data_IF_317274094450
#
_entry.id   IF_317274094450
#
_cell.length_a   1.000
_cell.length_b   1.000
_cell.length_c   1.000
_cell.angle_alpha   90.00
_cell.angle_beta   90.00
_cell.angle_gamma   90.00
#
_symmetry.space_group_name_H-M   'P 1'
#
loop_
_entity.id
_entity.type
_entity.pdbx_description
1 polymer ?
#
# COMPACT_ATOMS: atom_id res chain seq x y z
N UNK A 1 53.50 35.37 -5.63
CA UNK A 1 52.03 35.64 -5.01
C UNK A 1 51.01 34.74 -5.36
N UNK A 2 50.23 33.82 -4.92
CA UNK A 2 49.75 32.80 -4.92
C UNK A 2 48.28 33.54 -3.94
N UNK A 3 47.66 33.94 -4.96
CA UNK A 3 45.90 34.30 -4.37
C UNK A 3 44.71 33.76 -3.23
N UNK A 4 44.91 34.28 -2.25
CA UNK A 4 44.24 33.41 -1.64
C UNK A 4 43.09 32.78 -1.91
N UNK A 5 42.45 31.69 -1.51
CA UNK A 5 40.91 31.02 -1.65
C UNK A 5 40.56 31.09 -0.44
N UNK A 6 39.46 31.76 -0.05
CA UNK A 6 38.68 31.29 1.03
C UNK A 6 37.97 30.24 1.19
N UNK A 7 37.55 29.68 2.58
CA UNK A 7 36.88 28.68 3.26
C UNK A 7 35.65 28.41 2.27
N UNK A 8 35.42 27.32 1.65
CA UNK A 8 34.00 26.69 1.08
C UNK A 8 33.50 26.27 2.27
N UNK A 9 32.63 26.64 2.93
CA UNK A 9 31.32 26.25 3.55
C UNK A 9 30.44 25.95 2.79
N UNK A 10 29.76 24.55 2.94
CA UNK A 10 29.24 23.59 2.23
C UNK A 10 27.81 24.05 2.13
N UNK A 11 27.27 25.05 1.49
CA UNK A 11 26.13 25.13 1.32
C UNK A 11 25.42 25.17 -0.62
N UNK A 12 24.81 24.37 -0.40
CA UNK A 12 24.08 23.28 -2.40
C UNK A 12 25.15 22.92 -3.06
N UNK A 13 24.83 21.64 -2.72
CA UNK A 13 24.85 20.41 -3.51
C UNK A 13 24.46 19.13 -3.03
N UNK A 14 23.18 18.44 -3.60
CA UNK A 14 22.36 17.06 -3.34
C UNK A 14 24.16 16.38 -3.65
N UNK A 15 24.59 15.83 -2.58
CA UNK A 15 25.48 14.64 -2.80
C UNK A 15 25.23 14.63 -1.20
N UNK A 16 24.77 12.72 -1.44
CA UNK A 16 24.53 11.87 -0.35
C UNK A 16 25.80 12.03 0.21
N UNK A 17 26.19 12.22 1.17
CA UNK A 17 27.28 11.55 1.85
C UNK A 17 26.77 10.95 3.02
N UNK A 18 26.35 9.50 2.26
CA UNK A 18 26.10 8.64 3.32
C UNK A 18 27.29 8.27 4.17
N UNK A 19 27.58 8.84 5.64
CA UNK A 19 28.66 8.48 6.24
C UNK A 19 28.10 7.19 6.88
N UNK A 20 28.86 6.58 6.94
CA UNK A 20 28.74 5.05 7.63
C UNK A 20 28.90 4.96 8.86
N UNK A 21 28.27 4.99 9.86
CA UNK A 21 27.81 4.52 11.58
C UNK A 21 28.93 3.42 11.25
N UNK A 22 30.64 3.15 11.97
CA UNK A 22 31.43 2.27 11.71
C UNK A 22 31.20 1.60 14.02
N UNK A 23 30.81 2.48 14.69
CA UNK A 23 31.13 2.30 16.12
C UNK A 23 29.85 3.05 16.72
N UNK A 24 29.87 2.63 18.11
CA UNK A 24 29.15 4.18 18.83
C UNK A 24 29.99 3.43 20.34
N UNK A 25 29.53 4.34 21.07
CA UNK A 25 30.57 4.64 22.62
C UNK A 25 29.82 5.09 23.49
N UNK A 26 29.60 4.85 24.31
CA UNK A 26 29.20 5.91 25.48
C UNK A 26 29.99 5.43 26.49
N UNK A 27 30.99 6.56 27.05
CA UNK A 27 31.77 6.12 28.33
C UNK A 27 31.83 7.38 29.04
N UNK A 28 31.57 7.56 30.25
CA UNK A 28 31.52 8.31 30.80
C UNK A 28 30.95 10.13 30.60
N UNK A 29 29.83 9.60 30.61
CA UNK A 29 28.65 10.92 29.82
C UNK A 29 29.15 11.60 28.51
N UNK A 30 29.94 10.79 27.30
CA UNK A 30 29.91 11.17 26.42
C UNK A 30 29.71 10.08 25.43
N UNK A 31 28.84 10.13 24.22
CA UNK A 31 28.51 9.65 23.23
C UNK A 31 29.84 10.04 22.25
N UNK A 32 30.02 8.76 21.30
CA UNK A 32 30.75 8.94 20.39
C UNK A 32 30.91 7.97 19.11
N UNK A 33 30.77 8.88 17.97
CA UNK A 33 30.13 7.81 16.94
C UNK A 33 31.28 7.87 16.06
N UNK A 34 31.78 6.33 15.70
CA UNK A 34 32.72 6.48 14.36
C UNK A 34 32.14 6.38 12.91
N UNK A 35 32.39 7.79 12.40
CA UNK A 35 31.87 8.05 10.93
C UNK A 35 32.98 7.69 9.79
N UNK A 36 32.60 6.92 8.51
CA UNK A 36 33.40 7.05 7.69
C UNK A 36 32.77 7.70 6.39
N UNK A 37 33.61 8.58 5.65
CA UNK A 37 33.19 9.89 4.55
C UNK A 37 33.62 9.00 3.44
N UNK A 38 32.12 7.33 2.40
CA UNK A 38 32.45 6.71 1.52
C UNK A 38 33.78 7.36 0.34
N UNK A 39 34.01 8.67 0.72
CA UNK A 39 35.51 8.84 -0.63
C UNK A 39 36.70 8.69 -0.32
N UNK A 40 37.23 8.28 1.01
CA UNK A 40 37.64 7.73 1.85
C UNK A 40 38.75 9.19 1.70
N UNK A 41 38.47 10.24 2.37
CA UNK A 41 39.31 11.31 2.38
C UNK A 41 38.20 12.45 2.75
N UNK A 42 39.05 13.53 3.56
CA UNK A 42 37.65 14.66 4.27
C UNK A 42 37.21 14.43 5.60
N UNK A 43 37.82 14.20 6.50
CA UNK A 43 37.23 14.24 7.45
C UNK A 43 36.45 14.87 8.15
N UNK A 44 35.84 14.86 9.25
CA UNK A 44 35.27 16.35 10.55
C UNK A 44 36.17 16.92 11.31
N UNK A 45 36.25 17.81 11.53
CA UNK A 45 37.65 19.07 11.62
C UNK A 45 37.37 19.72 13.09
N UNK A 46 35.98 19.21 13.70
CA UNK A 46 35.37 19.79 14.56
C UNK A 46 35.85 18.78 16.31
N UNK A 47 35.31 18.97 17.02
CA UNK A 47 35.54 17.97 18.28
C UNK A 47 35.63 16.41 18.61
N UNK A 48 36.98 16.13 18.51
CA UNK A 48 36.53 14.89 18.09
C UNK A 48 37.97 14.43 16.89
N UNK A 49 37.79 15.40 16.17
CA UNK A 49 38.50 15.42 14.57
C UNK A 49 40.04 14.75 15.08
N UNK A 50 41.13 14.41 14.45
CA UNK A 50 42.21 14.34 14.43
C UNK A 50 43.05 15.13 15.11
N UNK A 51 42.92 16.25 14.82
CA UNK A 51 43.49 17.45 15.04
C UNK A 51 43.34 18.31 16.69
N UNK A 52 41.96 17.52 16.94
CA UNK A 52 41.58 18.13 18.41
C UNK A 52 42.36 17.61 19.31
N UNK A 53 43.26 18.87 20.26
CA UNK A 53 44.22 18.25 21.26
C UNK A 53 43.13 18.23 22.44
N UNK A 54 42.56 18.75 22.77
CA UNK A 54 41.73 19.13 24.02
C UNK A 54 40.83 18.34 24.41
N UNK A 55 39.88 17.37 23.44
CA UNK A 55 39.07 16.89 23.70
C UNK A 55 38.95 15.23 23.98
N UNK A 56 40.51 15.11 23.19
CA UNK A 56 40.87 13.67 23.34
C UNK A 56 41.75 13.49 24.47
N UNK A 57 41.14 12.66 25.61
CA UNK A 57 42.00 12.12 26.83
C UNK A 57 43.12 10.74 26.63
N UNK A 58 43.92 9.73 27.13
CA UNK A 58 44.91 8.64 27.19
C UNK A 58 43.62 7.82 27.43
N UNK A 59 42.45 8.06 28.33
CA UNK A 59 41.64 6.87 28.89
C UNK A 59 40.61 6.67 27.66
N UNK A 60 40.64 7.50 26.82
CA UNK A 60 39.72 7.87 25.81
C UNK A 60 39.93 6.93 24.40
N UNK A 61 41.06 7.28 24.45
CA UNK A 61 42.14 6.74 23.01
C UNK A 61 42.23 5.43 23.34
N UNK A 62 43.04 5.03 24.43
CA UNK A 62 42.61 3.52 24.86
C UNK A 62 41.67 3.17 24.80
N UNK A 63 40.01 3.69 25.33
CA UNK A 63 39.04 2.64 25.45
C UNK A 63 38.79 2.23 23.64
N UNK A 64 39.07 3.66 22.94
CA UNK A 64 38.57 3.40 21.44
C UNK A 64 39.18 2.87 20.49
N UNK A 65 40.77 2.20 20.96
CA UNK A 65 42.01 2.04 20.24
C UNK A 65 42.66 2.51 19.28
N UNK A 66 42.06 4.10 19.27
CA UNK A 66 42.24 5.41 18.66
C UNK A 66 43.34 6.19 19.01
N UNK A 67 44.88 6.42 17.78
CA UNK A 67 45.30 7.37 18.25
C UNK A 67 45.21 8.50 16.83
N UNK A 68 44.94 9.70 17.43
CA UNK A 68 44.68 10.88 16.59
C UNK A 68 45.91 11.35 15.74
N UNK A 69 47.29 11.58 16.43
CA UNK A 69 48.87 11.35 16.00
C UNK A 69 49.11 10.13 14.36
N UNK A 70 48.36 9.00 14.52
CA UNK A 70 48.62 7.86 13.45
C UNK A 70 47.37 8.39 12.54
N UNK A 71 46.44 9.24 13.05
CA UNK A 71 45.26 9.75 11.91
C UNK A 71 45.40 10.36 11.12
N UNK A 72 46.56 11.30 11.65
CA UNK A 72 47.26 12.43 10.73
C UNK A 72 47.58 12.13 9.84
N UNK A 73 48.31 11.09 9.73
CA UNK A 73 49.49 10.87 8.45
C UNK A 73 48.81 9.95 7.48
N UNK A 74 47.41 9.30 7.68
CA UNK A 74 46.91 8.98 6.45
C UNK A 74 45.24 9.40 6.74
N UNK A 75 44.68 10.07 5.73
CA UNK A 75 43.67 10.17 5.46
C UNK A 75 42.97 9.09 4.74
N UNK A 76 42.07 8.30 5.63
CA UNK A 76 40.57 7.36 4.68
C UNK A 76 39.33 7.49 4.81
N UNK A 77 39.06 9.11 5.21
CA UNK A 77 37.66 9.27 5.85
C UNK A 77 37.07 8.66 7.23
N UNK A 78 38.00 8.26 7.65
CA UNK A 78 37.37 7.72 9.03
C UNK A 78 37.31 8.70 9.85
N UNK A 79 36.62 8.96 11.35
CA UNK A 79 37.06 9.97 12.00
C UNK A 79 35.79 9.52 13.01
N UNK A 80 36.08 10.36 14.53
CA UNK A 80 35.16 10.15 15.40
C UNK A 80 34.32 11.78 15.49
N UNK A 81 33.20 11.34 15.97
CA UNK A 81 32.40 12.78 15.96
C UNK A 81 31.81 12.66 17.35
N UNK A 82 31.64 13.72 18.42
CA UNK A 82 30.63 13.54 19.28
C UNK A 82 28.86 13.96 18.73
N UNK A 83 27.96 13.22 19.95
CA UNK A 83 26.57 13.02 19.50
C UNK A 83 26.22 14.72 19.39
N UNK A 84 26.90 15.07 19.72
CA UNK A 84 26.03 17.02 19.76
C UNK A 84 26.09 17.43 18.57
N UNK A 85 27.41 17.18 18.24
CA UNK A 85 27.73 17.79 16.84
C UNK A 85 27.21 16.09 15.66
N UNK A 86 26.70 15.64 16.10
CA UNK A 86 26.17 14.38 14.93
C UNK A 86 24.54 15.45 14.70
N UNK A 87 24.17 15.25 16.47
CA UNK A 87 22.79 16.03 15.80
C UNK A 87 22.93 17.30 15.25
N UNK A 88 23.60 18.23 15.45
CA UNK A 88 23.64 19.84 15.11
C UNK A 88 24.41 19.46 13.29
N UNK A 89 24.65 18.44 12.84
CA UNK A 89 24.95 18.63 11.09
C UNK A 89 24.64 17.66 10.48
N UNK A 90 23.92 16.66 11.12
CA UNK A 90 23.37 15.86 10.03
C UNK A 90 21.77 15.77 10.54
N UNK A 91 20.71 15.82 9.33
CA UNK A 91 19.62 15.95 9.39
C UNK A 91 18.47 14.28 9.59
N UNK A 92 19.18 13.29 9.17
CA UNK A 92 18.66 12.01 9.03
C UNK A 92 19.46 10.93 9.14
N UNK A 93 19.16 9.91 9.97
CA UNK A 93 19.84 8.35 10.67
C UNK A 93 18.95 7.52 10.33
N UNK A 94 19.83 6.31 8.97
CA UNK A 94 19.41 5.43 8.71
C UNK A 94 20.24 4.30 9.53
N UNK A 95 18.77 3.18 9.66
CA UNK A 95 19.55 2.69 11.01
C UNK A 95 18.51 1.01 10.07
N UNK A 96 19.12 -0.28 10.25
CA UNK A 96 18.89 -1.44 9.22
C UNK A 96 18.87 -2.28 10.96
N UNK A 97 18.08 -2.73 10.58
CA UNK A 97 17.57 -4.39 12.00
C UNK A 97 18.78 -5.55 11.60
N UNK A 98 18.82 -6.31 12.22
CA UNK A 98 19.16 -7.65 12.37
C UNK A 98 18.07 -8.35 11.53
N UNK A 99 18.39 -9.06 10.43
CA UNK A 99 17.06 -9.75 10.12
C UNK A 99 16.79 -11.19 11.11
N UNK A 100 17.83 -11.47 11.57
CA UNK A 100 18.32 -12.91 12.46
C UNK A 100 17.27 -12.68 13.47
N UNK A 101 16.91 -11.90 13.52
CA UNK A 101 15.44 -11.20 15.05
C UNK A 101 14.44 -12.46 14.52
N UNK A 102 14.39 -12.35 13.18
CA UNK A 102 12.75 -13.40 13.03
C UNK A 102 13.39 -14.59 12.09
N UNK A 103 12.53 -15.48 12.95
CA UNK A 103 12.80 -17.06 12.09
C UNK A 103 12.31 -17.20 11.02
N UNK A 104 11.44 -16.66 10.77
CA UNK A 104 10.42 -16.84 9.38
C UNK A 104 10.38 -15.49 8.33
N UNK A 105 11.13 -15.75 7.20
CA UNK A 105 10.96 -14.51 6.41
C UNK A 105 10.60 -14.97 5.08
N UNK A 106 9.74 -14.38 4.52
CA UNK A 106 9.39 -14.76 2.79
C UNK A 106 9.46 -13.46 2.15
N UNK A 107 10.19 -13.46 0.31
CA UNK A 107 9.52 -12.17 -0.41
C UNK A 107 9.36 -12.17 -1.47
N UNK A 108 8.80 -11.67 -2.47
CA UNK A 108 7.94 -12.04 -3.06
C UNK A 108 8.39 -10.68 -4.18
N UNK A 109 8.52 -11.22 -5.40
CA UNK A 109 9.11 -9.99 -6.37
C UNK A 109 7.93 -9.38 -7.35
N UNK A 110 7.37 -8.48 -7.83
CA UNK A 110 6.27 -8.27 -8.72
C UNK A 110 6.72 -6.97 -9.46
N UNK A 111 5.69 -6.37 -10.42
CA UNK A 111 6.11 -5.67 -10.95
C UNK A 111 4.02 -4.92 -11.84
N UNK A 112 3.91 -3.54 -11.32
CA UNK A 112 2.76 -2.89 -11.05
C UNK A 112 2.96 -2.03 -12.38
N UNK A 113 2.10 -2.81 -13.36
CA UNK A 113 2.04 -1.65 -14.89
C UNK A 113 1.60 -0.07 -14.79
N UNK A 114 2.02 0.63 -15.04
CA UNK A 114 1.27 1.81 -15.45
C UNK A 114 0.01 1.62 -16.22
N UNK A 115 -0.88 2.49 -15.97
CA UNK A 115 -1.98 3.03 -17.02
C UNK A 115 -3.31 1.52 -16.67
N UNK A 116 -3.00 0.95 -15.26
CA UNK A 116 -3.79 -0.16 -15.14
C UNK A 116 -4.63 0.62 -13.92
N UNK A 117 -6.47 0.66 -13.79
CA UNK A 117 -7.28 1.03 -12.64
C UNK A 117 -7.14 2.76 -12.50
N UNK A 118 -7.09 3.42 -11.49
CA UNK A 118 -7.94 4.81 -11.27
C UNK A 118 -6.01 5.52 -11.38
N UNK A 119 -5.84 6.49 -11.59
CA UNK A 119 -4.47 7.42 -10.92
C UNK A 119 -4.40 7.57 -9.39
N UNK A 120 -4.94 7.58 -8.94
CA UNK A 120 -5.29 7.81 -7.64
C UNK A 120 -6.67 6.82 -6.71
N UNK A 121 -5.51 6.34 -5.72
CA UNK A 121 -6.67 5.45 -4.85
C UNK A 121 -7.98 5.93 -4.46
N UNK A 122 -8.57 6.76 -4.72
CA UNK A 122 -9.61 7.57 -4.11
C UNK A 122 -10.85 7.11 -4.25
N UNK A 123 -11.53 6.12 -5.34
CA UNK A 123 -12.62 5.74 -5.46
C UNK A 123 -12.23 4.00 -5.35
N UNK A 124 -11.68 3.26 -5.44
CA UNK A 124 -11.07 1.84 -6.34
C UNK A 124 -9.79 1.65 -5.68
N UNK A 125 -9.48 0.32 -5.21
CA UNK A 125 -8.09 -0.07 -5.27
C UNK A 125 -7.93 -1.55 -5.79
N UNK A 126 -9.02 -2.11 -6.86
CA UNK A 126 -9.08 -3.25 -6.80
C UNK A 126 -7.97 -3.85 -8.39
N UNK A 127 -7.31 -2.81 -9.10
CA UNK A 127 -6.39 -2.64 -9.96
C UNK A 127 -5.18 -3.05 -9.06
N UNK A 128 -4.98 -2.73 -7.75
CA UNK A 128 -3.84 -2.29 -6.98
C UNK A 128 -2.88 -4.06 -6.77
N UNK A 129 -1.99 -4.27 -7.06
CA UNK A 129 -1.51 -5.53 -6.79
C UNK A 129 -1.31 -5.91 -4.96
N UNK A 130 -2.84 -7.09 -4.56
CA UNK A 130 -3.20 -7.55 -3.68
C UNK A 130 -2.34 -8.84 -3.23
N UNK A 131 -2.15 -8.82 -1.84
CA UNK A 131 -1.65 -10.01 -1.16
C UNK A 131 -2.54 -10.79 0.02
N UNK A 132 -2.49 -11.87 0.30
CA UNK A 132 -2.96 -12.55 1.37
C UNK A 132 -1.57 -13.19 1.96
N UNK A 133 -2.17 -12.34 3.29
CA UNK A 133 -1.24 -12.73 4.70
C UNK A 133 -2.00 -13.65 5.66
N UNK A 134 -1.78 -15.03 6.00
CA UNK A 134 -2.10 -15.92 6.81
C UNK A 134 -1.20 -15.98 8.09
N UNK A 135 -1.41 -15.87 8.76
CA UNK A 135 -0.48 -16.28 9.95
C UNK A 135 -1.17 -17.11 11.52
N UNK A 136 -0.98 -18.22 12.02
CA UNK A 136 -1.28 -18.55 12.92
C UNK A 136 -0.65 -17.84 14.13
N UNK A 137 -1.04 -17.36 15.08
CA UNK A 137 -0.78 -16.73 16.03
C UNK A 137 -1.39 -17.50 17.48
N UNK A 138 -0.20 -17.19 18.24
CA UNK A 138 -0.08 -18.05 19.69
C UNK A 138 -0.50 -16.77 20.67
N UNK A 139 -0.73 -15.91 20.28
CA UNK A 139 -1.00 -14.57 21.40
C UNK A 139 -0.42 -13.18 21.02
N UNK A 140 0.66 -13.76 20.35
CA UNK A 140 1.64 -12.59 20.16
C UNK A 140 2.73 -12.61 19.39
N UNK A 141 2.42 -12.26 18.26
CA UNK A 141 3.10 -12.63 16.89
C UNK A 141 3.55 -10.98 16.59
N UNK A 142 5.11 -10.67 16.32
CA UNK A 142 5.50 -9.73 15.46
C UNK A 142 5.74 -9.92 14.15
N UNK A 143 5.26 -8.90 13.27
CA UNK A 143 5.44 -9.19 11.15
C UNK A 143 5.44 -7.71 10.74
N UNK A 144 6.62 -7.84 10.26
CA UNK A 144 7.29 -6.83 9.87
C UNK A 144 7.34 -7.08 8.20
N UNK A 145 6.30 -5.60 7.73
CA UNK A 145 6.04 -6.00 6.00
C UNK A 145 7.16 -4.47 5.08
N UNK A 146 7.93 -4.90 4.80
CA UNK A 146 8.77 -4.42 4.03
C UNK A 146 8.34 -4.43 2.40
N UNK A 147 7.95 -3.19 2.08
CA UNK A 147 7.77 -2.97 0.92
C UNK A 147 9.56 -2.03 -0.05
N UNK A 148 10.14 -2.64 -0.87
CA UNK A 148 11.11 -2.08 -1.39
C UNK A 148 11.10 -1.50 -3.03
N UNK A 149 10.65 -0.45 -3.40
CA UNK A 149 10.48 -0.19 -4.64
C UNK A 149 12.07 -0.80 -5.54
N UNK A 150 12.05 -1.06 -6.66
CA UNK A 150 13.12 -1.23 -7.36
C UNK A 150 12.92 0.06 -7.91
N UNK A 151 15.07 0.67 -7.74
CA UNK A 151 15.37 1.97 -8.79
C UNK A 151 16.20 1.15 -9.62
N UNK A 152 16.02 1.68 -10.76
CA UNK A 152 17.18 0.83 -11.95
C UNK A 152 17.15 2.05 -12.87
N UNK A 153 17.14 3.32 -12.56
CA UNK A 153 17.27 4.19 -13.00
C UNK A 153 17.66 5.61 -12.37
N UNK A 154 19.09 6.11 -12.56
CA UNK A 154 19.70 7.43 -11.51
C UNK A 154 19.16 8.54 -11.75
N UNK A 155 18.04 8.99 -12.41
CA UNK A 155 17.25 10.52 -12.71
C UNK A 155 15.94 9.93 -11.65
N UNK A 156 15.19 8.60 -11.57
CA UNK A 156 14.56 8.56 -10.77
C UNK A 156 14.77 8.57 -9.63
N UNK A 157 16.46 7.99 -9.08
CA UNK A 157 16.87 8.30 -7.49
C UNK A 157 16.77 9.61 -7.25
N UNK A 158 17.54 10.18 -8.71
CA UNK A 158 17.87 11.45 -8.19
C UNK A 158 16.09 12.75 -7.77
N UNK A 159 15.40 12.26 -8.71
CA UNK A 159 13.98 12.78 -8.09
C UNK A 159 12.73 11.99 -8.05
N UNK A 160 12.59 11.29 -7.19
CA UNK A 160 11.63 10.64 -6.41
C UNK A 160 10.70 10.82 -6.83
N UNK A 161 9.60 10.69 -7.38
CA UNK A 161 8.30 10.76 -7.91
C UNK A 161 7.04 9.82 -7.53
N UNK A 162 8.02 8.81 -7.20
CA UNK A 162 7.16 7.55 -6.52
C UNK A 162 6.77 7.59 -5.29
N UNK A 163 5.66 7.74 -5.02
CA UNK A 163 5.23 7.63 -3.10
C UNK A 163 4.32 6.36 -3.06
N UNK A 164 5.18 5.74 -2.35
CA UNK A 164 4.86 3.82 -2.20
C UNK A 164 4.55 3.75 -0.67
N UNK A 165 3.11 3.12 -0.84
CA UNK A 165 3.19 2.26 0.94
C UNK A 165 2.19 0.86 0.51
N UNK A 166 2.14 0.05 1.98
CA UNK A 166 0.93 -0.68 2.15
C UNK A 166 -0.01 -0.64 2.84
N UNK A 167 -1.29 -0.81 2.12
CA UNK A 167 -2.14 -0.68 3.24
C UNK A 167 -2.68 -1.98 3.64
N UNK A 168 -2.90 -2.41 5.52
CA UNK A 168 -3.18 -3.45 5.53
C UNK A 168 -4.36 -3.76 5.93
N UNK A 169 -5.68 -4.78 5.83
CA UNK A 169 -6.57 -4.87 6.23
C UNK A 169 -6.72 -6.28 6.72
N UNK A 170 -7.71 -6.37 7.52
CA UNK A 170 -7.89 -7.77 8.42
C UNK A 170 -9.23 -8.39 7.40
N UNK A 171 -9.26 -8.56 6.47
CA UNK A 171 -10.01 -9.61 5.63
C UNK A 171 -9.74 -10.92 5.24
N UNK A 172 -8.55 -10.85 4.43
CA UNK A 172 -7.96 -12.10 3.32
C UNK A 172 -8.37 -12.41 2.11
N UNK A 173 -9.68 -11.58 2.22
CA UNK A 173 -10.45 -11.04 0.73
C UNK A 173 -9.63 -10.06 -0.12
N UNK A 174 -9.92 -9.87 -1.41
CA UNK A 174 -9.88 -9.02 -2.69
C UNK A 174 -10.48 -7.98 -1.82
N UNK A 175 -10.23 -6.67 -1.93
CA UNK A 175 -10.30 -4.89 -1.38
C UNK A 175 -10.66 -4.25 -2.90
N UNK A 176 -11.90 -3.87 -2.74
CA UNK A 176 -11.87 -3.22 -4.21
C UNK A 176 -12.08 -1.59 -3.57
N UNK A 177 -12.25 -1.33 -2.27
CA UNK A 177 -12.64 -0.22 -2.32
C UNK A 177 -12.13 0.66 -0.78
N UNK A 178 -11.26 1.45 -0.89
CA UNK A 178 -9.87 1.62 -0.03
C UNK A 178 -10.06 1.92 1.48
N UNK A 179 -11.62 2.55 1.64
CA UNK A 179 -12.69 2.70 3.00
C UNK A 179 -13.03 1.66 3.36
N UNK A 180 -13.53 0.23 2.87
CA UNK A 180 -14.30 -0.49 2.87
C UNK A 180 -13.86 -1.96 2.81
N UNK A 181 -13.60 -2.56 3.61
CA UNK A 181 -13.54 -2.53 5.06
C UNK A 181 -12.52 -1.26 5.30
N UNK A 182 -12.64 -0.78 6.79
CA UNK A 182 -11.73 0.18 7.17
C UNK A 182 -10.00 -0.35 7.32
N UNK A 183 -9.22 -0.11 6.43
CA UNK A 183 -7.88 -0.57 7.17
C UNK A 183 -6.97 -0.16 8.31
N UNK A 184 -6.57 -1.67 8.69
CA UNK A 184 -5.68 -1.93 10.09
C UNK A 184 -4.68 -0.31 9.95
N UNK A 185 -3.88 -0.57 8.77
CA UNK A 185 -2.91 0.54 8.82
C UNK A 185 -3.11 0.83 7.41
N UNK A 186 -2.86 2.36 7.41
CA UNK A 186 -2.96 3.06 6.26
C UNK A 186 -2.04 4.27 6.18
N UNK A 187 -0.48 3.54 6.37
CA UNK A 187 -0.11 5.21 6.37
C UNK A 187 0.20 6.54 5.15
N UNK A 188 1.15 7.39 5.91
CA UNK A 188 1.41 8.30 4.18
C UNK A 188 2.32 7.62 3.63
N UNK A 189 1.79 8.30 2.52
CA UNK A 189 2.16 7.56 0.99
C UNK A 189 4.18 8.02 1.01
N UNK A 190 5.02 7.61 1.02
CA UNK A 190 6.38 8.01 1.04
C UNK A 190 7.46 8.14 -0.14
N UNK A 191 8.22 8.94 -0.48
CA UNK A 191 8.92 9.20 -1.89
C UNK A 191 10.41 7.79 -1.39
N UNK A 192 10.37 7.13 -0.32
CA UNK A 192 11.66 6.41 -0.30
C UNK A 192 11.15 5.22 -1.32
N UNK A 193 12.46 4.78 -1.30
CA UNK A 193 12.63 3.42 -2.11
C UNK A 193 11.77 2.65 -1.04
N UNK A 194 12.00 2.57 0.43
CA UNK A 194 11.68 1.79 1.11
C UNK A 194 10.11 2.01 2.52
N UNK A 195 9.65 0.96 2.57
CA UNK A 195 8.23 1.31 3.39
C UNK A 195 8.31 0.03 4.07
N UNK A 196 8.59 0.65 5.41
CA UNK A 196 8.12 -0.32 6.44
C UNK A 196 6.68 -0.43 7.18
N UNK A 197 6.01 -1.35 7.20
CA UNK A 197 4.83 -1.40 8.37
C UNK A 197 5.54 -2.36 9.41
N UNK A 198 5.18 -2.38 10.52
CA UNK A 198 5.30 -3.20 11.71
C UNK A 198 3.94 -3.02 12.68
N UNK A 199 3.50 -4.65 12.54
CA UNK A 199 2.53 -4.60 13.25
C UNK A 199 2.86 -6.10 14.04
N UNK A 200 2.06 -6.03 15.27
CA UNK A 200 2.17 -6.94 16.87
C UNK A 200 0.28 -7.67 16.45
N UNK A 201 0.25 -8.77 16.16
CA UNK A 201 -0.83 -9.84 16.65
C UNK A 201 -0.99 -10.35 18.07
N UNK A 202 -1.93 -9.91 18.54
CA UNK A 202 -2.17 -9.99 19.65
C UNK A 202 -3.48 -11.25 19.95
N UNK A 203 -4.26 -11.40 18.76
CA UNK A 203 -4.94 -12.49 18.88
C UNK A 203 -4.75 -13.95 18.59
N UNK A 204 -4.76 -14.75 19.42
CA UNK A 204 -4.70 -16.40 18.89
C UNK A 204 -5.35 -17.06 17.58
N UNK A 205 -4.91 -18.09 17.51
CA UNK A 205 -5.32 -18.41 16.19
C UNK A 205 -5.14 -17.71 15.02
N UNK A 206 -5.90 -18.57 14.08
CA UNK A 206 -5.91 -17.74 12.35
C UNK A 206 -6.12 -16.85 12.52
N UNK A 207 -5.07 -16.17 11.80
CA UNK A 207 -5.54 -14.57 11.45
C UNK A 207 -5.21 -14.55 9.77
N UNK A 208 -6.49 -13.60 9.05
CA UNK A 208 -5.80 -13.60 8.06
C UNK A 208 -5.81 -12.06 7.43
N UNK A 209 -4.90 -10.98 6.70
CA UNK A 209 -5.34 -9.95 6.69
C UNK A 209 -4.39 -9.94 4.74
N UNK A 210 -4.99 -8.75 4.47
CA UNK A 210 -4.96 -8.50 2.35
C UNK A 210 -4.08 -6.73 3.03
N UNK A 211 -3.02 -7.30 1.99
CA UNK A 211 -1.85 -6.47 1.92
C UNK A 211 -2.65 -5.69 0.97
N UNK A 212 -2.25 -4.52 0.33
CA UNK A 212 -2.71 -3.62 -0.64
C UNK A 212 -1.57 -2.92 -1.16
N UNK A 213 -1.00 -2.76 -2.20
CA UNK A 213 0.41 -2.48 -2.55
C UNK A 213 -0.18 -1.20 -3.29
N UNK A 214 0.35 0.21 -2.64
CA UNK A 214 -0.64 1.60 -3.09
C UNK A 214 0.34 2.85 -3.54
N UNK A 215 -0.37 3.62 -4.26
CA UNK A 215 0.65 4.76 -4.57
C UNK A 215 0.25 6.21 -4.63
N UNK A 216 0.48 7.44 -4.65
CA UNK A 216 -0.14 8.51 -4.61
C UNK A 216 -1.01 8.85 -5.99
N UNK A 217 0.15 8.82 -6.81
CA UNK A 217 -0.52 9.04 -8.14
C UNK A 217 0.29 7.76 -9.11
N UNK A 218 -0.36 7.03 -9.81
CA UNK A 218 0.25 6.36 -10.66
C UNK A 218 0.48 6.42 -11.98
N UNK A 219 1.47 6.59 -11.84
CA UNK A 219 2.00 7.15 -13.62
C UNK A 219 3.07 6.40 -14.21
N UNK A 220 3.82 5.72 -13.24
CA UNK A 220 4.99 4.55 -14.09
C UNK A 220 4.33 3.43 -13.44
N UNK A 221 5.57 2.12 -14.52
CA UNK A 221 5.54 0.98 -13.99
C UNK A 221 6.53 1.12 -13.22
N UNK A 222 6.06 0.04 -11.77
CA UNK A 222 7.10 0.07 -11.03
C UNK A 222 7.39 -1.00 -10.52
N UNK A 223 8.46 -1.67 -10.33
CA UNK A 223 9.22 -3.08 -9.85
C UNK A 223 9.15 -3.46 -8.45
N UNK A 224 9.19 -3.91 -7.59
CA UNK A 224 9.01 -4.12 -6.27
C UNK A 224 9.30 -5.36 -5.73
N UNK A 225 9.69 -5.40 -4.29
CA UNK A 225 9.98 -6.71 -3.35
C UNK A 225 8.74 -6.13 -2.39
N UNK A 226 8.05 -7.35 -2.51
CA UNK A 226 6.99 -7.03 -0.87
C UNK A 226 7.81 -8.35 0.32
N UNK A 227 8.27 -7.98 1.45
CA UNK A 227 9.13 -8.75 2.20
C UNK A 227 8.59 -8.63 3.06
N UNK A 228 8.25 -10.16 3.89
CA UNK A 228 7.63 -9.93 5.16
C UNK A 228 8.28 -10.93 6.14
N UNK A 229 8.51 -10.48 7.46
CA UNK A 229 9.55 -11.05 8.70
C UNK A 229 8.40 -11.28 9.40
N UNK A 230 8.66 -12.09 10.02
CA UNK A 230 7.94 -12.66 11.72
C UNK A 230 8.59 -13.50 12.43
N UNK A 231 7.92 -13.58 13.80
CA UNK A 231 7.99 -14.29 14.74
C UNK A 231 7.48 -15.89 14.37
N UNK A 232 6.68 -15.87 14.14
CA UNK A 232 5.59 -17.15 13.77
C UNK A 232 5.48 -17.35 12.34
N UNK A 233 5.55 -18.61 11.72
CA UNK A 233 5.34 -19.08 10.31
C UNK A 233 4.10 -18.60 10.40
N UNK A 234 4.31 -18.18 8.53
CA UNK A 234 3.09 -17.29 7.83
C UNK A 234 2.66 -17.45 6.63
N UNK A 235 1.82 -17.58 6.14
CA UNK A 235 1.47 -17.92 4.21
C UNK A 235 1.15 -16.61 3.62
N UNK A 236 2.43 -15.64 2.57
CA UNK A 236 2.02 -14.76 1.79
C UNK A 236 1.81 -15.01 0.13
N UNK A 237 0.53 -14.86 0.00
CA UNK A 237 0.67 -15.09 -1.40
C UNK A 237 -0.47 -13.91 -2.46
N UNK A 238 -0.74 -13.69 -3.64
CA UNK A 238 -1.06 -12.80 -4.40
C UNK A 238 -2.47 -13.54 -4.03
N UNK A 239 -3.34 -12.24 -3.77
CA UNK A 239 -5.18 -12.91 -3.88
C UNK A 239 -5.36 -13.24 -5.24
N UNK A 240 -6.17 -14.86 -4.78
CA UNK A 240 -6.72 -15.64 -5.69
C UNK A 240 -8.04 -14.73 -6.36
N UNK A 241 -8.72 -13.94 -7.55
CA UNK A 241 -9.85 -13.64 -8.25
C UNK A 241 -10.43 -15.14 -8.73
N UNK A 242 -11.68 -15.17 -7.94
CA UNK A 242 -12.44 -16.86 -8.52
C UNK A 242 -12.91 -16.56 -9.79
N UNK A 243 -12.98 -15.53 -10.22
CA UNK A 243 -14.29 -15.31 -11.34
C UNK A 243 -13.56 -15.94 -13.02
N UNK A 244 -14.29 -16.40 -13.42
CA UNK A 244 -14.17 -17.45 -14.94
C UNK A 244 -14.34 -16.75 -15.92
N UNK A 245 -15.77 -16.04 -15.66
CA UNK A 245 -16.62 -15.71 -16.26
C UNK A 245 -16.88 -14.17 -16.31
N UNK A 246 -17.14 -13.40 -17.51
CA UNK A 246 -17.37 -11.94 -17.19
C UNK A 246 -17.71 -11.20 -18.58
N UNK A 247 -19.03 -10.71 -18.17
CA UNK A 247 -20.01 -9.94 -19.12
C UNK A 247 -19.68 -8.20 -18.92
N UNK A 248 -20.34 -7.50 -19.67
CA UNK A 248 -20.45 -6.06 -19.68
C UNK A 248 -21.16 -5.65 -20.41
N UNK A 249 -22.58 -4.98 -20.17
CA UNK A 249 -23.77 -4.33 -20.96
C UNK A 249 -23.31 -3.05 -20.77
N UNK A 250 -23.87 -2.34 -21.50
CA UNK A 250 -24.11 -0.61 -21.74
C UNK A 250 -25.39 -0.47 -21.57
N UNK A 251 -25.80 -0.10 -20.99
CA UNK A 251 -27.22 0.63 -20.23
C UNK A 251 -27.77 2.29 -20.02
N UNK A 252 -28.76 2.85 -19.89
CA UNK A 252 -29.10 4.25 -20.03
C UNK A 252 -30.54 4.07 -18.24
N UNK A 253 -29.93 5.59 -17.63
CA UNK A 253 -31.20 6.02 -17.60
C UNK A 253 -31.79 7.07 -17.86
N UNK A 254 -32.99 7.20 -18.55
CA UNK A 254 -33.23 7.91 -19.10
C UNK A 254 -34.94 7.89 -19.03
N UNK A 255 -35.94 9.10 -19.06
CA UNK A 255 -37.23 9.38 -19.32
C UNK A 255 -37.80 8.69 -17.89
N UNK A 256 -38.80 7.65 -17.89
CA UNK A 256 -39.23 7.00 -16.83
C UNK A 256 -38.34 6.47 -16.41
N UNK A 257 -37.38 6.08 -16.66
CA UNK A 257 -36.48 4.91 -16.47
C UNK A 257 -35.28 5.83 -15.23
N UNK A 258 -35.26 6.73 -15.52
CA UNK A 258 -34.56 7.46 -14.14
C UNK A 258 -35.56 7.92 -13.07
N UNK A 259 -35.39 6.46 -12.58
CA UNK A 259 -36.61 6.46 -11.51
C UNK A 259 -35.50 6.85 -9.61
N UNK A 260 -34.39 7.22 -9.92
CA UNK A 260 -33.90 7.68 -8.55
C UNK A 260 -33.88 6.26 -7.02
N UNK A 261 -33.65 6.52 -6.35
CA UNK A 261 -33.96 5.61 -5.49
C UNK A 261 -35.02 5.12 -4.57
N UNK A 262 -35.11 4.26 -3.77
CA UNK A 262 -36.22 4.35 -3.01
C UNK A 262 -36.59 5.13 -1.76
N UNK A 263 -35.75 6.25 -1.93
CA UNK A 263 -36.51 6.81 -0.68
C UNK A 263 -36.73 7.95 -1.34
N UNK A 264 -37.74 8.63 -0.34
CA UNK A 264 -38.06 10.37 -0.17
C UNK A 264 -39.17 10.70 -1.41
N UNK A 265 -38.09 11.48 -2.07
CA UNK A 265 -38.88 12.01 -3.38
C UNK A 265 -39.03 10.92 -5.00
N UNK A 266 -38.11 10.22 -4.45
CA UNK A 266 -38.11 9.38 -5.98
C UNK A 266 -38.91 8.00 -5.55
N UNK A 267 -39.22 8.12 -4.52
CA UNK A 267 -40.26 6.09 -3.83
C UNK A 267 -41.06 5.96 -4.75
N UNK A 268 -41.76 7.00 -5.63
CA UNK A 268 -42.99 6.43 -6.26
C UNK A 268 -42.45 5.93 -8.00
N UNK A 269 -41.12 6.62 -7.90
CA UNK A 269 -40.83 5.99 -9.79
C UNK A 269 -39.38 5.25 -9.54
N UNK A 270 -39.25 4.54 -8.14
CA UNK A 270 -37.96 3.68 -7.81
C UNK A 270 -38.39 2.67 -8.99
N UNK A 271 -39.34 1.84 -9.08
CA UNK A 271 -40.17 1.04 -9.51
C UNK A 271 -39.37 0.68 -11.04
N UNK A 272 -39.46 1.91 -11.59
CA UNK A 272 -38.91 1.97 -13.41
C UNK A 272 -38.13 2.21 -13.50
N UNK A 273 -36.33 2.30 -12.83
CA UNK A 273 -35.53 1.83 -12.95
C UNK A 273 -35.13 1.04 -13.52
N UNK A 274 -33.92 0.78 -14.26
CA UNK A 274 -33.49 -0.72 -15.73
C UNK A 274 -33.30 -1.68 -14.75
N UNK A 275 -33.82 -2.91 -15.17
CA UNK A 275 -33.76 -4.15 -14.25
C UNK A 275 -32.87 -5.14 -15.39
N UNK A 276 -31.88 -5.88 -14.50
CA UNK A 276 -31.20 -6.83 -15.61
C UNK A 276 -31.25 -8.38 -15.07
N UNK A 277 -31.95 -8.93 -15.62
CA UNK A 277 -31.76 -10.60 -15.42
C UNK A 277 -30.98 -10.98 -15.08
N UNK A 278 -30.03 -11.99 -14.38
CA UNK A 278 -28.66 -12.36 -14.12
C UNK A 278 -28.91 -14.07 -14.11
N UNK A 279 -28.51 -14.90 -14.54
CA UNK A 279 -29.07 -16.26 -14.62
C UNK A 279 -27.85 -16.83 -14.16
N UNK A 280 -27.68 -17.54 -13.04
CA UNK A 280 -26.19 -18.14 -12.45
C UNK A 280 -26.58 -19.80 -12.76
N UNK A 281 -25.78 -20.46 -13.32
CA UNK A 281 -24.88 -21.92 -13.67
C UNK A 281 -25.75 -23.11 -13.09
N UNK A 282 -26.48 -23.92 -12.59
CA UNK A 282 -27.08 -24.51 -11.82
C UNK A 282 -25.73 -25.45 -11.16
N UNK A 283 -24.48 -26.03 -11.01
CA UNK A 283 -23.55 -26.36 -11.16
C UNK A 283 -23.22 -26.50 -9.69
N UNK A 284 -23.22 -25.00 -8.69
CA UNK A 284 -22.85 -25.12 -7.66
C UNK A 284 -23.89 -24.19 -6.86
N UNK A 285 -23.70 -23.89 -5.92
CA UNK A 285 -24.99 -23.29 -4.60
C UNK A 285 -23.72 -22.00 -3.97
N UNK A 286 -22.61 -22.28 -4.24
CA UNK A 286 -21.49 -21.57 -3.36
C UNK A 286 -20.54 -20.70 -4.63
N UNK A 287 -21.32 -19.54 -5.39
CA UNK A 287 -20.69 -18.77 -6.52
C UNK A 287 -20.83 -17.82 -6.15
N UNK A 288 -19.03 -17.27 -6.22
CA UNK A 288 -18.39 -16.25 -5.90
C UNK A 288 -18.79 -14.58 -7.16
N UNK A 289 -19.60 -13.78 -7.16
CA UNK A 289 -20.41 -12.92 -7.67
C UNK A 289 -19.81 -11.39 -7.92
N UNK A 290 -19.10 -10.69 -8.86
CA UNK A 290 -19.04 -9.64 -8.74
C UNK A 290 -19.63 -8.72 -9.67
N UNK A 291 -20.19 -7.28 -9.02
CA UNK A 291 -20.97 -6.67 -9.56
C UNK A 291 -20.51 -5.04 -9.89
N UNK A 292 -20.42 -4.35 -11.25
CA UNK A 292 -19.43 -3.45 -11.10
C UNK A 292 -20.73 -2.27 -11.98
N UNK A 293 -20.78 -0.99 -11.45
CA UNK A 293 -21.72 -0.03 -12.12
C UNK A 293 -21.03 1.25 -12.01
N UNK A 294 -20.75 1.42 -13.19
CA UNK A 294 -19.95 2.90 -13.90
C UNK A 294 -21.13 3.58 -14.46
N UNK A 295 -21.04 5.02 -13.87
CA UNK A 295 -21.82 5.79 -14.47
C UNK A 295 -21.26 7.14 -15.10
N UNK A 296 -21.98 8.44 -14.61
CA UNK A 296 -21.75 9.95 -14.94
C UNK A 296 -20.80 9.92 -13.42
N UNK A 297 -20.19 10.68 -13.47
CA UNK A 297 -19.08 11.35 -11.98
C UNK A 297 -20.25 12.27 -11.31
N UNK A 298 -20.83 12.99 -11.89
CA UNK A 298 -21.88 13.83 -10.97
C UNK A 298 -22.86 13.22 -10.37
N UNK A 299 -23.31 12.20 -10.70
CA UNK A 299 -24.56 11.31 -9.91
C UNK A 299 -23.89 10.32 -9.04
N UNK A 300 -24.79 10.23 -7.53
CA UNK A 300 -24.76 9.01 -6.84
C UNK A 300 -25.58 7.80 -7.57
N UNK A 301 -24.57 6.69 -7.62
CA UNK A 301 -25.15 5.68 -8.36
C UNK A 301 -25.17 4.29 -7.45
N UNK A 302 -26.03 3.60 -7.44
CA UNK A 302 -26.12 2.26 -6.43
C UNK A 302 -27.24 1.21 -7.35
N UNK A 303 -26.88 0.18 -7.15
CA UNK A 303 -27.63 -0.82 -7.82
C UNK A 303 -28.29 -1.97 -6.63
N UNK A 304 -29.77 -2.58 -6.30
CA UNK A 304 -29.75 -3.80 -5.63
C UNK A 304 -30.04 -5.26 -6.48
N UNK A 305 -29.47 -6.28 -5.24
CA UNK A 305 -29.90 -7.91 -6.38
C UNK A 305 -30.47 -8.76 -5.49
N UNK A 306 -31.61 -8.98 -6.33
CA UNK A 306 -32.68 -9.70 -5.50
C UNK A 306 -32.81 -10.91 -6.04
N UNK A 307 -32.53 -12.07 -5.59
CA UNK A 307 -33.76 -13.08 -5.81
C UNK A 307 -34.74 -13.38 -6.62
N UNK A 308 -34.77 -13.84 -7.85
CA UNK A 308 -36.29 -14.12 -8.31
C UNK A 308 -36.95 -15.75 -8.18
N UNK A 309 -35.64 -16.42 -8.73
CA UNK A 309 -36.02 -17.46 -8.60
C UNK A 309 -34.79 -18.49 -8.33
N UNK A 310 -35.20 -19.57 -7.58
CA UNK A 310 -33.88 -20.22 -7.35
C UNK A 310 -34.45 -22.06 -7.31
N UNK A 311 -34.20 -22.90 -8.21
CA UNK A 311 -34.22 -24.27 -8.30
C UNK A 311 -34.27 -25.41 -7.21
N UNK A 312 -33.16 -25.17 -6.17
CA UNK A 312 -32.79 -25.85 -5.44
C UNK A 312 -33.35 -25.16 -4.03
N UNK A 313 -34.05 -24.44 -3.82
CA UNK A 313 -35.03 -23.32 -2.94
C UNK A 313 -33.82 -22.77 -1.63
N UNK A 314 -32.47 -22.79 -2.36
CA UNK A 314 -31.51 -22.37 -1.18
C UNK A 314 -32.18 -20.63 -0.78
N UNK A 315 -32.27 -19.80 -0.02
CA UNK A 315 -32.94 -18.45 -0.17
C UNK A 315 -31.32 -17.70 -0.17
N UNK A 316 -31.80 -16.45 -1.00
CA UNK A 316 -30.85 -15.53 -0.81
C UNK A 316 -31.66 -14.03 -0.59
N UNK A 317 -31.01 -13.44 0.54
CA UNK A 317 -31.49 -12.56 0.89
C UNK A 317 -30.81 -11.36 -0.02
N UNK A 318 -32.14 -9.94 -0.51
CA UNK A 318 -31.31 -9.24 -1.06
C UNK A 318 -30.19 -8.68 -0.60
N UNK A 319 -29.37 -7.84 -1.40
CA UNK A 319 -28.15 -7.25 -1.50
C UNK A 319 -28.21 -5.83 -1.97
N UNK A 320 -27.68 -5.18 -1.25
CA UNK A 320 -27.17 -3.53 -2.16
C UNK A 320 -25.83 -3.37 -2.44
N UNK A 321 -25.18 -2.46 -3.33
CA UNK A 321 -23.89 -1.82 -3.38
C UNK A 321 -23.50 -0.96 -2.44
N UNK A 322 -24.53 -1.00 -1.20
CA UNK A 322 -24.53 0.14 0.25
C UNK A 322 -24.67 1.41 -0.18
N UNK A 323 -23.77 2.22 0.43
CA UNK A 323 -24.22 3.94 0.31
C UNK A 323 -23.94 4.06 -1.19
N UNK A 324 -24.69 5.07 -2.00
CA UNK A 324 -24.72 5.61 -2.96
C UNK A 324 -23.21 6.50 -3.21
N UNK A 325 -22.75 6.39 -4.67
CA UNK A 325 -21.20 6.38 -4.54
C UNK A 325 -20.98 7.43 -5.91
N UNK A 326 -20.12 8.56 -6.00
CA UNK A 326 -19.92 9.15 -7.57
C UNK A 326 -19.59 8.65 -8.88
N UNK A 327 -20.50 8.30 -9.63
CA UNK A 327 -20.32 7.45 -10.71
C UNK A 327 -19.90 5.68 -10.87
N UNK A 328 -19.47 5.58 -9.66
CA UNK A 328 -18.91 4.01 -9.70
C UNK A 328 -19.31 2.94 -7.84
N UNK A 329 -19.80 2.18 -8.58
CA UNK A 329 -20.47 1.24 -7.24
C UNK A 329 -20.36 -0.05 -7.21
N UNK A 330 -19.82 -1.43 -6.47
CA UNK A 330 -19.28 -2.21 -6.73
C UNK A 330 -19.92 -3.24 -5.43
N UNK A 331 -20.08 -4.50 -5.71
CA UNK A 331 -20.44 -5.44 -4.86
C UNK A 331 -19.89 -6.59 -5.00
N UNK A 332 -19.43 -7.26 -4.24
CA UNK A 332 -18.60 -8.64 -3.85
C UNK A 332 -19.51 -9.64 -3.46
N UNK A 333 -19.83 -10.68 -3.79
CA UNK A 333 -20.64 -11.42 -3.04
C UNK A 333 -19.90 -12.94 -3.14
N UNK A 334 -20.51 -13.80 -2.22
CA UNK A 334 -19.76 -14.86 -1.92
C UNK A 334 -20.61 -15.84 -1.81
N UNK A 335 -20.82 -17.45 -2.19
CA UNK A 335 -22.12 -18.27 -1.72
C UNK A 335 -22.99 -17.47 -2.40
N UNK A 336 -23.14 -17.50 -3.56
CA UNK A 336 -24.13 -16.99 -3.84
C UNK A 336 -25.14 -18.12 -4.76
N UNK A 337 -26.40 -18.70 -4.50
CA UNK A 337 -26.74 -19.95 -4.83
C UNK A 337 -27.18 -20.07 -6.12
N UNK A 338 -26.78 -20.95 -6.87
CA UNK A 338 -27.45 -21.29 -8.64
C UNK A 338 -29.37 -20.64 -8.37
N UNK A 339 -29.41 -20.00 -9.61
CA UNK A 339 -30.85 -19.06 -9.91
C UNK A 339 -30.55 -18.11 -10.27
N UNK A 340 -31.80 -17.18 -10.76
CA UNK A 340 -32.01 -16.20 -10.74
C UNK A 340 -32.45 -15.04 -10.03
N UNK A 341 -32.11 -13.80 -10.83
CA UNK A 341 -31.73 -13.07 -10.27
C UNK A 341 -31.88 -11.46 -10.86
N UNK A 342 -32.38 -10.39 -10.10
CA UNK A 342 -33.01 -9.00 -10.74
C UNK A 342 -31.91 -7.89 -10.00
N UNK A 343 -31.10 -7.41 -11.06
CA UNK A 343 -29.99 -6.58 -10.94
C UNK A 343 -30.82 -5.34 -11.40
N UNK A 344 -31.22 -4.10 -10.26
CA UNK A 344 -31.69 -3.35 -10.40
C UNK A 344 -31.17 -1.44 -10.02
N UNK A 345 -30.73 -1.08 -11.47
CA UNK A 345 -29.69 -0.07 -11.05
C UNK A 345 -30.16 1.06 -11.05
N UNK A 346 -30.09 2.18 -10.11
CA UNK A 346 -30.39 3.61 -10.06
C UNK A 346 -29.35 4.26 -9.65
N UNK A 347 -29.79 5.27 -10.39
CA UNK A 347 -29.01 6.96 -9.54
C UNK A 347 -29.76 7.38 -7.80
N UNK A 348 -29.17 8.20 -7.41
CA UNK A 348 -29.87 9.01 -6.21
C UNK A 348 -31.32 9.81 -5.91
N UNK A 349 -30.94 10.59 -7.43
CA UNK A 349 -32.42 11.38 -7.53
C UNK A 349 -32.65 10.89 -8.61
N UNK A 350 -34.03 10.89 -8.57
CA UNK A 350 -35.23 10.57 -9.98
C UNK A 350 -35.05 11.74 -10.84
N UNK A 351 -35.13 11.79 -12.21
CA UNK A 351 -34.57 12.64 -13.16
C UNK A 351 -33.03 12.80 -13.73
N UNK A 352 -32.23 11.84 -13.12
CA UNK A 352 -30.66 12.35 -13.38
C UNK A 352 -30.70 10.87 -14.14
N UNK A 353 -30.28 11.94 -15.69
CA UNK A 353 -30.44 10.70 -16.86
C UNK A 353 -28.76 10.56 -17.27
N UNK A 354 -28.63 9.66 -17.90
CA UNK A 354 -27.13 9.51 -18.24
C UNK A 354 -27.18 8.03 -18.85
N UNK A 355 -25.86 7.22 -19.80
CA UNK A 355 -25.30 6.06 -19.80
C UNK A 355 -24.35 5.31 -18.45
N UNK A 356 -24.75 4.36 -18.62
CA UNK A 356 -24.02 3.75 -17.61
C UNK A 356 -23.24 2.22 -18.25
N UNK A 357 -22.42 1.50 -17.62
CA UNK A 357 -21.74 -0.01 -17.44
C UNK A 357 -22.12 -0.58 -16.33
N UNK A 358 -23.07 -1.73 -16.83
CA UNK A 358 -23.13 -2.66 -15.50
C UNK A 358 -21.58 -4.04 -16.06
N UNK A 359 -20.95 -4.38 -14.99
CA UNK A 359 -20.21 -5.41 -15.72
C UNK A 359 -20.32 -6.54 -14.64
N UNK A 360 -20.73 -7.81 -14.76
CA UNK A 360 -20.91 -8.70 -13.76
C UNK A 360 -19.65 -9.74 -14.41
N UNK A 361 -18.61 -10.28 -13.04
CA UNK A 361 -17.69 -11.30 -13.43
C UNK A 361 -18.42 -11.88 -12.29
N UNK A 362 -18.25 -13.66 -12.18
CA UNK A 362 -18.35 -14.87 -11.96
C UNK A 362 -17.64 -15.82 -11.49
N UNK A 363 -17.49 -16.74 -10.46
CA UNK A 363 -17.37 -18.03 -10.31
C UNK A 363 -17.55 -18.78 -11.62
N UNK A 364 -18.64 -18.82 -11.90
CA UNK A 364 -19.48 -19.90 -12.57
C UNK A 364 -19.54 -19.30 -14.13
N UNK A 365 -20.65 -19.86 -15.48
CA UNK A 365 -21.31 -19.57 -16.02
C UNK A 365 -22.42 -18.65 -16.01
N UNK A 366 -22.75 -17.83 -16.43
CA UNK A 366 -24.03 -17.17 -16.45
C UNK A 366 -24.72 -16.11 -17.89
N UNK A 367 -25.91 -15.92 -17.65
CA UNK A 367 -26.33 -15.28 -18.78
C UNK A 367 -26.95 -13.95 -18.12
N UNK A 368 -27.16 -12.95 -18.84
CA UNK A 368 -27.61 -11.60 -18.51
C UNK A 368 -27.92 -11.32 -19.52
N UNK A 369 -29.29 -10.41 -19.12
CA UNK A 369 -30.41 -9.87 -20.05
C UNK A 369 -31.25 -8.46 -19.33
N UNK A 370 -31.25 -7.73 -20.26
CA UNK A 370 -31.96 -6.31 -19.58
C UNK A 370 -33.80 -7.16 -19.91
N UNK A 371 -34.83 -6.64 -18.64
CA UNK A 371 -35.87 -7.29 -18.63
C UNK A 371 -36.73 -5.84 -18.11
N UNK A 372 -35.83 -5.32 -18.29
CA UNK A 372 -36.59 -3.33 -18.14
C UNK A 372 -35.52 -2.22 -18.31
#
# INVERSE_FOLDING_TARGET
>A
MKQLIPPFILYDNFYLVTECLLEYLALQDKQLLMLKNPWTHLRWKGRYSEKDKLSWTPQLCKALDYNPADAQQFDDGVFWIDFKSVCHFFDVFYVNWDPSIFPYTYGLHAMWSAGLGPVKDLYSVADNPQYTLEVNSNGSVAIWILLTRHITDKNDFANNKEYITVMVYKSGKKIYIPSDPKPIMDAVRLNSPHYLCQMIISECGYQKYTLVVAQYEKMKTIYYTLRVYSTAEFRLQKVKVPYISKKRITGEWKGKTAGGCGNGPSRETYMNNPIYELSLDDGSDDNDVLIELKGPKQYNIGFEIKQFSSLRNKLFETRSSGAFRRGYTILALEEVPAGVYNIQTMTFQQGEEGPFFLTIEASCSFTIKRIQ
#
